data_IF_223355238826
#
_entry.id   IF_223355238826
#
_cell.length_a   1.000
_cell.length_b   1.000
_cell.length_c   1.000
_cell.angle_alpha   90.00
_cell.angle_beta   90.00
_cell.angle_gamma   90.00
#
_symmetry.space_group_name_H-M   'P 1'
#
loop_
_entity.id
_entity.type
_entity.pdbx_description
1 polymer ?
#
# COMPACT_ATOMS: atom_id res chain seq x y z
N UNK A 1 -1.55 10.81 -8.47
CA UNK A 1 -1.82 10.84 -7.13
C UNK A 1 -1.12 11.49 -6.17
N UNK A 2 -1.80 12.19 -5.88
CA UNK A 2 -1.03 12.79 -4.08
C UNK A 2 -0.79 11.43 -3.27
N UNK A 3 0.43 11.55 -2.36
CA UNK A 3 0.89 11.14 -1.33
C UNK A 3 1.70 11.63 -0.86
N UNK A 4 1.12 11.82 1.09
CA UNK A 4 1.99 12.02 1.70
C UNK A 4 2.78 10.88 2.44
N UNK A 5 4.36 11.39 2.13
CA UNK A 5 5.28 10.63 2.84
C UNK A 5 5.66 11.17 4.06
N UNK A 6 6.00 10.39 5.16
CA UNK A 6 6.28 10.53 6.51
C UNK A 6 8.07 9.26 6.24
N UNK A 7 8.63 9.75 7.24
CA UNK A 7 10.07 9.05 6.94
C UNK A 7 10.63 8.12 5.95
N UNK A 8 9.88 8.85 4.85
CA UNK A 8 10.46 7.83 3.59
C UNK A 8 11.75 8.64 2.83
N UNK A 9 12.50 7.76 2.91
CA UNK A 9 13.76 8.74 1.98
C UNK A 9 13.71 9.22 0.77
N UNK A 10 14.49 10.46 0.67
CA UNK A 10 13.93 10.69 -0.42
C UNK A 10 14.04 10.22 -2.05
N UNK A 11 15.00 9.52 -1.83
CA UNK A 11 15.44 8.97 -3.18
C UNK A 11 14.38 7.61 -3.56
N UNK A 12 13.61 7.37 -2.45
CA UNK A 12 13.02 6.41 -1.95
C UNK A 12 11.08 6.64 -2.81
N UNK A 13 11.19 7.90 -2.24
CA UNK A 13 9.76 8.50 -2.45
C UNK A 13 9.23 8.30 -3.85
N UNK A 14 9.89 9.18 -4.77
CA UNK A 14 9.55 8.74 -6.33
C UNK A 14 9.46 7.41 -7.02
N UNK A 15 10.79 6.85 -5.99
CA UNK A 15 10.12 5.45 -7.05
C UNK A 15 8.97 4.78 -6.57
N UNK A 16 8.47 4.85 -5.22
CA UNK A 16 6.94 4.45 -4.68
C UNK A 16 6.16 4.49 -5.45
N UNK A 17 6.30 6.11 -5.59
CA UNK A 17 4.94 6.77 -6.25
C UNK A 17 4.92 6.30 -7.69
N UNK A 18 6.33 6.05 -8.19
CA UNK A 18 5.89 5.23 -10.05
C UNK A 18 5.05 4.16 -9.55
N UNK A 19 5.90 3.01 -8.72
CA UNK A 19 5.06 1.91 -8.81
C UNK A 19 3.25 2.07 -8.47
N UNK A 20 2.91 3.01 -7.44
CA UNK A 20 1.40 3.25 -6.84
C UNK A 20 0.80 3.91 -8.90
N UNK A 21 1.08 4.34 -8.89
CA UNK A 21 0.89 5.28 -10.04
C UNK A 21 0.43 4.28 -11.33
N UNK A 22 1.50 3.02 -11.47
CA UNK A 22 1.44 2.27 -12.25
C UNK A 22 0.28 1.42 -12.05
N UNK A 23 0.32 0.88 -10.82
CA UNK A 23 -0.91 -0.32 -10.30
C UNK A 23 -2.12 0.57 -10.32
N UNK A 24 -2.42 1.51 -9.76
CA UNK A 24 -3.41 2.49 -10.08
C UNK A 24 -4.03 2.72 -11.95
N UNK A 25 -3.07 2.82 -12.71
CA UNK A 25 -3.18 3.01 -14.13
C UNK A 25 -3.62 1.41 -14.83
N UNK A 26 -3.00 0.51 -14.61
CA UNK A 26 -3.59 -0.59 -14.81
C UNK A 26 -4.75 -1.10 -13.95
N UNK A 27 -5.37 -1.11 -13.09
CA UNK A 27 -6.39 -0.67 -12.81
C UNK A 27 -7.40 -0.23 -12.97
N UNK A 28 -7.40 0.59 -14.40
CA UNK A 28 -8.26 2.12 -14.39
C UNK A 28 -8.91 2.71 -13.20
N UNK A 29 -7.90 2.89 -12.64
CA UNK A 29 -8.08 3.99 -11.38
C UNK A 29 -7.38 5.59 -11.73
N UNK A 30 -8.87 6.89 -11.32
CA UNK A 30 -7.91 7.72 -11.95
C UNK A 30 -7.47 8.43 -10.84
N UNK A 31 -6.03 8.04 -11.05
CA UNK A 31 -4.78 8.37 -10.42
C UNK A 31 -4.88 9.76 -9.71
N UNK A 32 -4.81 10.99 -10.71
CA UNK A 32 -4.95 12.19 -10.21
C UNK A 32 -6.08 12.51 -9.32
N UNK A 33 -7.30 11.63 -8.93
CA UNK A 33 -8.03 12.48 -8.34
C UNK A 33 -7.92 11.63 -6.72
N UNK A 34 -7.23 10.70 -6.37
CA UNK A 34 -6.65 10.51 -5.40
C UNK A 34 -5.15 10.79 -4.90
N UNK A 35 -5.87 10.94 -3.17
CA UNK A 35 -4.59 10.87 -2.42
C UNK A 35 -4.64 9.66 -1.39
N UNK A 36 -3.30 9.85 -0.69
CA UNK A 36 -3.18 8.73 0.51
C UNK A 36 -2.29 8.91 1.00
N UNK A 37 -1.78 8.69 2.82
CA UNK A 37 -0.40 8.63 3.33
C UNK A 37 0.34 7.37 3.06
N UNK A 38 1.80 7.74 3.25
CA UNK A 38 2.86 6.47 3.42
C UNK A 38 3.76 6.79 4.64
N UNK A 39 3.91 5.69 5.31
CA UNK A 39 4.36 5.77 7.03
C UNK A 39 5.59 4.85 6.85
N UNK A 40 6.35 5.36 6.92
CA UNK A 40 7.77 4.33 7.38
C UNK A 40 7.90 4.64 8.89
N UNK A 41 7.93 3.19 9.71
CA UNK A 41 8.04 3.02 11.45
C UNK A 41 8.74 2.06 12.08
N UNK A 42 8.68 2.34 13.09
CA UNK A 42 9.98 1.42 13.97
C UNK A 42 8.92 -0.27 14.36
N UNK A 43 9.53 -1.27 14.49
CA UNK A 43 8.79 -2.41 14.60
C UNK A 43 7.98 -2.23 16.41
N UNK A 44 8.23 -1.22 16.95
CA UNK A 44 7.44 -0.96 18.28
C UNK A 44 6.20 -0.28 18.35
N UNK A 45 6.66 0.90 17.15
CA UNK A 45 5.19 1.59 16.67
C UNK A 45 4.41 1.22 15.49
N UNK A 46 4.86 0.08 14.93
CA UNK A 46 3.71 -0.95 14.19
C UNK A 46 3.01 -2.24 15.08
N UNK A 47 3.69 -2.24 15.84
CA UNK A 47 3.53 -3.43 17.05
C UNK A 47 1.78 -2.51 17.42
N UNK A 48 1.98 -1.35 17.97
CA UNK A 48 1.42 -0.78 19.16
C UNK A 48 0.17 -0.41 18.22
N UNK A 49 -0.39 0.10 16.69
CA UNK A 49 -0.96 0.11 15.83
C UNK A 49 -1.55 -0.94 15.32
N UNK A 50 -1.15 -2.13 15.36
CA UNK A 50 -1.65 -3.52 15.03
C UNK A 50 -2.81 -3.92 16.09
N UNK A 51 -1.71 -3.72 17.25
CA UNK A 51 -2.68 -3.92 18.89
C UNK A 51 -4.08 -3.00 18.82
N UNK A 52 -4.04 -1.87 18.59
CA UNK A 52 -5.24 -1.05 18.79
C UNK A 52 -5.84 -0.81 18.02
N UNK A 53 -5.85 -1.57 16.41
CA UNK A 53 -6.76 -1.14 15.51
C UNK A 53 -7.03 -2.95 15.09
N UNK A 54 -6.67 -3.83 15.26
CA UNK A 54 -6.83 -5.22 14.70
C UNK A 54 -6.72 -5.98 15.96
N UNK A 55 -6.32 -5.88 17.07
CA UNK A 55 -6.36 -6.18 18.61
C UNK A 55 -5.04 -7.17 18.52
N UNK A 56 -4.16 -7.46 17.53
CA UNK A 56 -3.22 -8.04 17.45
C UNK A 56 -1.65 -7.33 18.14
N UNK A 57 -1.53 -8.17 19.26
CA UNK A 57 0.06 -7.67 19.64
C UNK A 57 1.07 -8.51 19.13
N UNK A 58 1.26 -8.24 18.15
CA UNK A 58 2.76 -8.41 17.13
C UNK A 58 3.11 -7.75 16.06
N UNK A 59 4.30 -7.48 15.99
CA UNK A 59 5.19 -7.00 15.07
C UNK A 59 4.70 -7.55 13.69
N UNK A 60 4.45 -6.59 12.46
CA UNK A 60 4.15 -6.73 10.98
C UNK A 60 4.69 -5.96 10.22
N UNK A 61 4.43 -6.06 9.04
CA UNK A 61 5.60 -5.90 7.86
C UNK A 61 4.66 -4.41 7.11
N UNK A 62 3.75 -4.71 7.29
CA UNK A 62 2.61 -3.58 6.55
C UNK A 62 1.22 -3.71 7.50
N UNK A 63 0.69 -2.27 7.32
CA UNK A 63 -0.65 -2.39 7.56
C UNK A 63 -1.58 -0.76 7.09
N UNK A 64 -2.38 -1.65 6.20
CA UNK A 64 -3.47 -0.64 5.27
C UNK A 64 -4.32 -0.03 6.10
N UNK A 65 -4.93 1.45 6.05
CA UNK A 65 -6.10 1.55 6.64
C UNK A 65 -6.97 2.23 5.91
N UNK A 66 -7.96 1.29 5.51
CA UNK A 66 -8.70 2.18 4.01
C UNK A 66 -9.87 3.23 4.82
N UNK A 67 -9.79 4.47 3.80
CA UNK A 67 -11.19 5.65 4.51
C UNK A 67 -12.15 4.80 3.74
N UNK A 68 -12.00 4.19 2.27
CA UNK A 68 -13.16 4.48 1.35
C UNK A 68 -13.76 2.88 1.81
N UNK A 69 -15.34 2.65 1.98
CA UNK A 69 -16.00 1.32 1.87
C UNK A 69 -15.81 0.84 0.55
N UNK A 70 -14.85 0.21 0.07
CA UNK A 70 -15.20 -0.49 -1.54
C UNK A 70 -15.59 -1.81 -1.01
N UNK A 71 -17.14 -2.12 -1.48
CA UNK A 71 -17.33 -3.07 -1.72
C UNK A 71 -17.15 -4.22 -2.80
N UNK A 72 -16.91 -2.96 -3.77
CA UNK A 72 -16.15 -3.90 -5.25
C UNK A 72 -15.09 -3.85 -5.46
N UNK A 73 -14.40 -4.71 -5.48
CA UNK A 73 -12.74 -4.77 -5.79
C UNK A 73 -12.46 -3.97 -6.71
N UNK A 74 -11.46 -2.91 -6.72
CA UNK A 74 -11.13 -2.26 -7.70
C UNK A 74 -11.93 -0.93 -7.93
N UNK A 75 -12.91 -0.97 -7.91
CA UNK A 75 -14.08 0.31 -8.07
C UNK A 75 -13.77 1.23 -6.77
N UNK A 76 -13.01 2.63 -6.73
CA UNK A 76 -13.49 3.66 -5.53
C UNK A 76 -14.87 4.28 -6.48
N UNK A 77 -15.77 3.71 -5.35
CA UNK A 77 -17.03 4.38 -5.46
C UNK A 77 -16.90 5.47 -4.31
N UNK A 78 -16.77 7.07 -5.40
CA UNK A 78 -16.30 8.07 -4.51
C UNK A 78 -17.67 8.33 -3.83
N UNK A 79 -17.69 8.48 -2.54
CA UNK A 79 -18.79 9.25 -1.55
C UNK A 79 -18.23 10.85 -1.06
N UNK A 80 -19.03 11.61 -1.15
CA UNK A 80 -18.32 13.09 -0.74
C UNK A 80 -17.59 13.09 0.31
N UNK A 81 -18.59 12.23 1.50
CA UNK A 81 -17.56 12.16 2.70
C UNK A 81 -16.06 12.01 2.45
N UNK A 82 -15.32 11.32 1.82
CA UNK A 82 -14.56 10.67 1.45
C UNK A 82 -13.36 12.01 0.83
N UNK A 83 -13.92 13.15 0.07
CA UNK A 83 -13.24 13.91 0.05
C UNK A 83 -13.03 14.98 0.73
N UNK A 84 -11.46 15.12 0.47
CA UNK A 84 -10.88 16.15 1.22
C UNK A 84 -11.09 17.40 0.81
N UNK A 85 -11.78 18.02 1.90
CA UNK A 85 -12.27 19.70 1.13
C UNK A 85 -10.75 20.71 1.51
N UNK A 86 -9.83 20.74 1.24
CA UNK A 86 -8.87 20.86 1.41
C UNK A 86 -8.12 21.34 -0.28
N UNK A 87 -7.94 19.56 -0.88
CA UNK A 87 -7.25 19.60 -2.15
C UNK A 87 -7.90 19.05 -3.01
N UNK A 88 -9.61 18.78 -2.44
CA UNK A 88 -10.69 18.13 -3.75
C UNK A 88 -10.14 16.91 -3.95
N UNK A 89 -9.53 16.29 -2.88
CA UNK A 89 -9.64 14.96 -3.17
C UNK A 89 -9.49 13.42 -2.80
N UNK A 90 -10.23 12.28 -3.28
CA UNK A 90 -10.49 11.57 -2.77
C UNK A 90 -9.53 10.52 -1.67
N UNK A 91 -9.46 11.15 -0.29
CA UNK A 91 -9.01 10.21 0.77
C UNK A 91 -8.81 8.48 0.55
N UNK A 92 -8.15 8.02 -0.05
CA UNK A 92 -7.88 5.93 0.14
C UNK A 92 -7.86 5.34 0.99
N UNK A 93 -7.00 6.47 2.06
CA UNK A 93 -6.32 5.39 3.44
C UNK A 93 -4.93 5.76 3.81
N UNK A 94 -4.29 5.01 4.78
CA UNK A 94 -3.03 4.98 4.57
C UNK A 94 -2.14 3.49 4.84
N UNK A 95 -0.95 4.01 4.40
CA UNK A 95 -0.31 2.68 4.66
C UNK A 95 1.00 2.57 5.34
N UNK A 96 1.12 2.09 6.57
CA UNK A 96 2.45 1.71 7.33
C UNK A 96 3.19 1.01 7.28
N UNK A 97 4.43 0.67 7.15
CA UNK A 97 5.14 0.10 6.52
C UNK A 97 6.27 -0.14 7.77
N UNK A 98 6.59 -1.31 8.39
CA UNK A 98 8.00 -1.31 9.49
C UNK A 98 9.04 -1.68 8.30
N UNK A 99 10.05 -0.46 8.36
CA UNK A 99 11.23 -0.44 8.52
C UNK A 99 12.29 -1.71 8.43
N UNK A 100 12.29 -2.24 9.85
CA UNK A 100 12.98 -3.58 9.92
C UNK A 100 12.72 -4.77 9.57
N UNK A 101 11.30 -4.94 9.42
CA UNK A 101 10.49 -6.15 8.81
C UNK A 101 10.88 -6.27 7.36
N UNK A 102 10.72 -5.04 6.91
CA UNK A 102 11.20 -4.99 4.77
C UNK A 102 12.53 -5.35 5.06
N UNK A 103 13.11 -4.93 5.70
CA UNK A 103 14.72 -5.33 6.04
C UNK A 103 15.57 -6.69 5.72
N UNK A 104 14.30 -7.63 6.85
CA UNK A 104 14.57 -8.95 7.13
C UNK A 104 14.26 -9.66 5.93
N UNK A 105 13.35 -9.30 5.35
CA UNK A 105 12.11 -10.19 4.81
C UNK A 105 13.45 -9.99 3.19
N UNK A 106 13.58 -8.92 2.43
CA UNK A 106 14.62 -8.29 1.63
C UNK A 106 15.70 -8.98 1.69
N UNK A 107 16.03 -9.56 2.66
CA UNK A 107 17.48 -10.43 3.22
C UNK A 107 17.05 -12.00 2.95
N UNK A 108 16.11 -12.26 3.30
CA UNK A 108 15.28 -13.75 3.23
C UNK A 108 15.09 -14.19 1.92
N UNK A 109 14.31 -12.84 1.55
CA UNK A 109 13.93 -13.29 -0.09
C UNK A 109 15.07 -13.38 -1.37
N UNK A 110 16.16 -12.76 -0.36
CA UNK A 110 17.43 -12.62 -1.96
C UNK A 110 17.28 -10.96 -2.95
N UNK A 111 16.55 -10.02 -2.15
CA UNK A 111 16.02 -9.29 -3.11
C UNK A 111 16.38 -7.82 -2.17
N UNK A 112 16.25 -6.50 -3.51
CA UNK A 112 16.64 -5.31 -2.69
C UNK A 112 15.45 -4.92 -1.95
N UNK A 113 15.82 -3.74 -0.46
CA UNK A 113 15.35 -3.91 0.25
C UNK A 113 14.22 -2.36 -0.64
N UNK A 114 15.16 -1.75 -1.76
CA UNK A 114 13.64 -0.95 -2.71
C UNK A 114 13.02 -2.12 -3.21
N UNK A 115 12.98 -2.81 -3.81
CA UNK A 115 12.29 -4.10 -4.02
C UNK A 115 10.83 -4.55 -3.13
N UNK A 116 11.47 -4.61 -2.04
CA UNK A 116 10.86 -4.72 -0.50
C UNK A 116 9.69 -4.04 -0.94
N UNK A 117 10.48 -2.83 -0.07
CA UNK A 117 9.27 -1.24 -0.45
C UNK A 117 8.04 -1.18 -1.25
N UNK A 118 9.04 -1.47 -2.57
CA UNK A 118 7.73 -1.26 -3.82
C UNK A 118 6.82 -2.51 -3.35
N UNK A 119 7.02 -3.91 -3.40
CA UNK A 119 6.13 -4.46 -2.74
C UNK A 119 5.08 -4.44 -1.57
N UNK A 120 5.41 -3.75 -0.76
CA UNK A 120 4.58 -3.38 0.55
C UNK A 120 3.92 -2.73 0.47
N UNK A 121 4.27 -1.19 -0.13
CA UNK A 121 3.80 -0.65 -0.91
C UNK A 121 2.75 -0.93 -1.84
N UNK A 122 2.44 -1.37 -2.99
CA UNK A 122 1.81 -1.94 -3.71
C UNK A 122 0.62 -2.75 -2.61
N UNK A 123 0.98 -4.00 -2.26
CA UNK A 123 0.17 -4.56 -1.66
C UNK A 123 -0.78 -3.84 -0.40
N UNK A 124 -0.15 -2.69 0.28
CA UNK A 124 -0.82 -2.11 1.21
C UNK A 124 -1.91 -1.10 0.10
N UNK A 125 -1.81 -0.86 -0.85
CA UNK A 125 -2.73 0.10 -2.35
C UNK A 125 -3.52 -1.10 -2.50
N UNK A 126 -3.41 -2.17 -2.86
CA UNK A 126 -4.41 -3.18 -3.03
C UNK A 126 -5.18 -3.25 -2.24
N UNK A 127 -5.11 -3.24 -0.64
CA UNK A 127 -6.00 -3.42 0.57
C UNK A 127 -6.71 -1.99 0.52
N UNK A 128 -6.16 -1.00 0.08
CA UNK A 128 -7.08 0.47 -0.15
C UNK A 128 -8.13 0.03 -1.21
N UNK A 129 -7.94 -0.58 -2.26
CA UNK A 129 -8.70 -0.66 -3.13
C UNK A 129 -9.55 -1.97 -3.21
N UNK A 130 -9.29 -2.31 -1.93
CA UNK A 130 -10.86 -3.15 -1.92
C UNK A 130 -10.31 -4.43 -1.81
N UNK A 131 -9.16 -5.05 -2.15
CA UNK A 131 -8.39 -6.42 -2.45
C UNK A 131 -8.00 -6.90 -1.58
N UNK A 132 -8.38 -8.59 -1.31
CA UNK A 132 -8.27 -8.91 0.46
C UNK A 132 -7.83 -10.60 -0.02
N UNK A 133 -7.29 -11.35 0.67
CA UNK A 133 -6.82 -12.41 1.03
C UNK A 133 -7.28 -13.28 1.74
N UNK A 134 -8.68 -13.14 1.85
CA UNK A 134 -9.41 -14.39 2.85
C UNK A 134 -9.70 -15.44 2.51
N UNK A 135 -9.45 -15.33 1.29
CA UNK A 135 -10.15 -16.71 0.62
C UNK A 135 -9.41 -17.19 -0.22
N UNK A 136 -8.97 -18.06 -0.38
CA UNK A 136 -7.44 -19.03 -1.10
C UNK A 136 -7.82 -18.50 -2.49
N UNK A 137 -9.02 -18.28 -3.31
CA UNK A 137 -8.75 -17.66 -4.90
C UNK A 137 -8.75 -16.17 -4.75
N UNK A 138 -9.23 -15.20 -3.49
CA UNK A 138 -8.29 -14.00 -3.35
C UNK A 138 -7.57 -13.87 -3.70
N UNK A 139 -6.42 -14.58 -2.69
CA UNK A 139 -5.08 -14.37 -2.23
C UNK A 139 -4.41 -14.91 -3.67
N UNK A 140 -4.58 -15.84 -4.39
CA UNK A 140 -4.18 -16.21 -5.63
C UNK A 140 -4.50 -14.67 -6.89
N UNK A 141 -5.46 -14.38 -6.69
CA UNK A 141 -5.60 -12.95 -7.55
C UNK A 141 -4.76 -12.20 -7.40
N UNK A 142 -4.73 -11.36 -5.67
CA UNK A 142 -3.75 -10.52 -5.57
C UNK A 142 -2.28 -11.07 -5.44
N UNK A 143 -2.30 -11.90 -5.50
CA UNK A 143 -0.35 -12.01 -5.63
C UNK A 143 -0.56 -12.75 -7.18
N UNK A 144 -0.79 -12.89 -8.06
CA UNK A 144 -0.66 -12.55 -9.32
C UNK A 144 -0.82 -11.52 -9.69
N UNK A 145 -1.76 -10.49 -9.68
CA UNK A 145 -1.92 -9.05 -9.96
C UNK A 145 -0.50 -8.06 -9.14
N UNK A 146 0.10 -8.27 -8.05
CA UNK A 146 0.97 -7.59 -7.82
C UNK A 146 2.11 -7.91 -8.31
N UNK A 147 2.48 -9.23 -8.79
CA UNK A 147 3.71 -10.14 -9.60
C UNK A 147 3.27 -8.92 -11.12
N UNK A 148 2.47 -8.95 -11.82
CA UNK A 148 1.81 -8.31 -13.18
C UNK A 148 2.32 -6.96 -12.95
N UNK A 149 2.26 -6.15 -12.32
CA UNK A 149 1.85 -4.84 -11.35
C UNK A 149 4.10 -4.81 -11.68
N UNK A 150 4.07 -5.54 -10.86
CA UNK A 150 5.77 -5.32 -10.36
C UNK A 150 6.89 -5.41 -11.53
N UNK A 151 6.69 -6.65 -12.40
CA UNK A 151 6.93 -6.63 -13.60
C UNK A 151 6.91 -5.86 -14.98
N UNK A 152 6.01 -5.36 -15.04
CA UNK A 152 5.71 -4.36 -15.43
C UNK A 152 6.26 -3.11 -15.39
N UNK A 153 6.45 -2.69 -14.10
CA UNK A 153 7.55 -1.75 -13.28
C UNK A 153 8.99 -2.00 -13.66
N UNK A 154 9.49 -3.31 -14.47
CA UNK A 154 10.43 -3.31 -14.50
C UNK A 154 11.64 -4.01 -13.15
N UNK A 155 10.70 -4.28 -12.12
CA UNK A 155 10.77 -4.80 -10.58
C UNK A 155 10.50 -6.35 -10.81
N UNK A 156 11.63 -6.70 -11.51
CA UNK A 156 11.72 -8.33 -11.08
C UNK A 156 12.41 -8.91 -10.17
N UNK A 157 12.34 -10.03 -9.82
CA UNK A 157 12.84 -10.82 -8.58
C UNK A 157 14.50 -11.13 -9.34
#
# INVERSE_FOLDING_TARGET
>A
MKIYFDNVGLFTKPFIKRVLERALKHLNQPSELLEMSLSIVSPEQIQELNKSFREVDKVTDVLSFPTCDNPTRGAITVVCEDVNPETDLVNIGDIVICMERAKEQAKEYGHSLKRELAFLSLHGLLHLLGYDHVEEEDEKQMVALQKEILDQAGITR
#
